data_IF_852704273651
#
_entry.id   IF_852704273651
#
_cell.length_a   1.000
_cell.length_b   1.000
_cell.length_c   1.000
_cell.angle_alpha   90.00
_cell.angle_beta   90.00
_cell.angle_gamma   90.00
#
_symmetry.space_group_name_H-M   'P 1'
#
loop_
_entity.id
_entity.type
_entity.pdbx_description
1 polymer ?
#
# COMPACT_ATOMS: atom_id res chain seq x y z
N UNK A 1 -27.81 -13.33 -7.76
CA UNK A 1 -28.98 -12.18 -8.07
C UNK A 1 -27.92 -11.25 -8.38
N UNK A 2 -27.82 -10.27 -9.84
CA UNK A 2 -27.42 -9.67 -9.89
C UNK A 2 -27.73 -8.01 -9.37
N UNK A 3 -26.30 -7.48 -8.38
CA UNK A 3 -26.84 -6.30 -8.08
C UNK A 3 -26.26 -5.28 -9.05
N UNK A 4 -27.17 -4.23 -9.50
CA UNK A 4 -26.66 -3.16 -10.76
C UNK A 4 -26.57 -2.07 -9.99
N UNK A 5 -25.29 -1.80 -10.16
CA UNK A 5 -24.85 -0.57 -9.55
C UNK A 5 -25.04 0.87 -10.59
N UNK A 6 -25.86 1.16 -10.14
CA UNK A 6 -26.36 2.73 -10.22
C UNK A 6 -25.43 3.74 -9.86
N UNK A 7 -24.43 4.49 -10.27
CA UNK A 7 -23.67 5.15 -10.59
C UNK A 7 -24.01 6.87 -11.99
N UNK A 8 -24.73 7.26 -10.97
CA UNK A 8 -25.72 8.85 -11.43
C UNK A 8 -24.73 9.89 -11.18
N UNK A 9 -23.48 10.34 -11.84
CA UNK A 9 -23.24 11.58 -11.42
C UNK A 9 -22.98 12.48 -13.13
N UNK A 10 -23.69 13.02 -12.95
CA UNK A 10 -23.63 14.33 -14.06
C UNK A 10 -23.11 15.28 -13.84
N UNK A 11 -22.05 15.33 -15.12
CA UNK A 11 -20.89 16.23 -15.10
C UNK A 11 -20.63 17.34 -16.41
N UNK A 12 -21.02 18.69 -16.16
CA UNK A 12 -21.83 19.29 -17.23
C UNK A 12 -21.32 20.27 -16.61
N UNK A 13 -20.61 21.46 -16.43
CA UNK A 13 -20.43 22.24 -17.73
C UNK A 13 -18.97 23.18 -17.32
N UNK A 14 -18.19 23.31 -18.54
CA UNK A 14 -17.28 24.34 -19.32
C UNK A 14 -16.70 25.45 -18.75
N UNK A 15 -15.39 26.02 -18.39
CA UNK A 15 -15.16 27.96 -18.63
C UNK A 15 -13.60 27.31 -19.48
N UNK A 16 -13.84 27.80 -20.65
CA UNK A 16 -12.86 28.31 -21.76
C UNK A 16 -12.06 29.67 -21.02
N UNK A 17 -11.00 29.56 -21.20
CA UNK A 17 -10.33 30.77 -21.46
C UNK A 17 -8.66 30.54 -22.25
N UNK A 18 -8.87 30.94 -23.42
CA UNK A 18 -8.15 31.22 -24.42
C UNK A 18 -7.06 32.72 -24.01
N UNK A 19 -6.31 32.78 -23.73
CA UNK A 19 -5.09 34.31 -23.39
C UNK A 19 -3.54 33.75 -24.33
N UNK A 20 -3.49 34.21 -25.84
CA UNK A 20 -2.51 34.50 -26.16
C UNK A 20 -1.70 35.93 -25.99
N UNK A 21 -0.58 36.11 -25.58
CA UNK A 21 0.36 37.49 -25.71
C UNK A 21 1.63 37.06 -25.34
N UNK A 22 2.30 37.32 -26.81
CA UNK A 22 3.72 37.51 -26.84
C UNK A 22 4.54 38.70 -25.76
N UNK A 23 6.08 38.74 -25.58
CA UNK A 23 6.96 38.74 -25.80
C UNK A 23 7.83 39.21 -24.96
N UNK A 24 9.24 38.64 -25.03
CA UNK A 24 10.48 39.09 -24.58
C UNK A 24 11.33 39.94 -23.18
N UNK A 25 11.97 38.86 -23.12
CA UNK A 25 13.83 39.52 -23.31
C UNK A 25 14.52 38.23 -22.02
N UNK A 26 15.69 38.05 -22.51
CA UNK A 26 16.91 37.22 -22.07
C UNK A 26 17.42 37.89 -20.71
N UNK A 27 18.47 37.27 -19.80
CA UNK A 27 19.56 37.18 -20.59
C UNK A 27 20.31 35.58 -19.82
N UNK A 28 21.31 35.05 -20.86
CA UNK A 28 22.06 34.47 -20.46
C UNK A 28 22.87 33.67 -18.92
N UNK A 29 22.94 32.65 -19.33
CA UNK A 29 23.46 31.62 -17.79
C UNK A 29 23.33 30.41 -18.05
N UNK A 30 24.40 29.65 -18.39
CA UNK A 30 25.61 28.58 -18.26
C UNK A 30 25.10 27.20 -17.26
N UNK A 31 24.63 26.01 -17.20
CA UNK A 31 25.31 25.25 -16.73
C UNK A 31 24.33 24.03 -17.12
N UNK A 32 24.69 22.93 -17.31
CA UNK A 32 24.01 21.12 -17.52
C UNK A 32 23.47 20.88 -15.83
N UNK A 33 22.42 20.93 -16.32
CA UNK A 33 21.98 19.97 -14.72
C UNK A 33 21.14 18.20 -15.38
N UNK A 34 22.32 17.31 -15.37
CA UNK A 34 21.95 16.13 -15.64
C UNK A 34 20.90 15.34 -14.56
N UNK A 35 20.02 14.87 -15.03
CA UNK A 35 18.74 14.40 -13.74
C UNK A 35 19.64 13.23 -12.85
N UNK A 36 19.56 13.38 -11.54
CA UNK A 36 20.18 11.81 -11.07
C UNK A 36 18.89 11.51 -9.95
N UNK A 37 18.15 10.67 -10.83
CA UNK A 37 16.92 10.14 -9.08
C UNK A 37 17.77 9.58 -8.03
N UNK A 38 18.17 10.62 -7.37
CA UNK A 38 18.01 9.67 -5.64
C UNK A 38 17.13 9.12 -5.27
N UNK A 39 17.07 7.64 -5.69
CA UNK A 39 16.04 6.36 -4.68
C UNK A 39 16.91 6.65 -3.78
N UNK A 40 16.06 6.89 -2.97
CA UNK A 40 16.00 6.35 -1.60
C UNK A 40 15.60 5.59 -0.79
N UNK A 41 17.15 4.30 -1.28
CA UNK A 41 16.86 3.09 -0.54
C UNK A 41 16.94 3.97 0.95
N UNK A 42 15.82 3.97 1.57
CA UNK A 42 15.66 4.41 2.88
C UNK A 42 16.10 2.88 3.29
N UNK A 43 17.12 2.67 4.10
CA UNK A 43 17.20 1.65 4.92
C UNK A 43 16.34 1.35 5.95
N UNK A 44 16.15 0.42 6.16
CA UNK A 44 14.91 0.14 7.47
C UNK A 44 15.38 0.38 8.35
N UNK A 45 15.13 1.80 8.74
CA UNK A 45 15.11 2.42 9.73
C UNK A 45 13.90 1.74 10.30
N UNK A 46 13.45 1.19 11.65
CA UNK A 46 12.68 0.73 12.75
C UNK A 46 11.50 1.73 12.92
N UNK A 47 10.96 1.62 12.30
CA UNK A 47 9.43 2.44 12.95
C UNK A 47 9.54 3.05 14.35
N UNK A 48 9.57 4.09 14.87
CA UNK A 48 9.20 4.16 16.38
C UNK A 48 7.69 4.23 16.76
N UNK A 49 6.63 3.62 15.92
CA UNK A 49 5.41 3.12 16.00
C UNK A 49 5.56 1.48 16.22
N UNK A 50 4.99 1.41 17.60
CA UNK A 50 4.78 0.48 18.18
C UNK A 50 4.14 -0.39 17.01
N UNK A 51 2.73 -0.14 16.72
CA UNK A 51 1.84 -1.01 15.92
C UNK A 51 2.65 -1.05 14.51
N UNK A 52 3.06 -0.38 13.71
CA UNK A 52 3.69 -0.19 12.85
C UNK A 52 4.73 -1.97 12.70
N UNK A 53 5.80 -1.85 13.91
CA UNK A 53 6.82 -2.66 14.17
C UNK A 53 5.81 -4.19 14.58
N UNK A 54 4.64 -3.91 15.38
CA UNK A 54 3.88 -5.33 15.39
C UNK A 54 3.57 -5.73 13.59
N UNK A 55 3.12 -4.54 13.06
CA UNK A 55 2.39 -5.42 11.54
C UNK A 55 3.69 -6.02 10.84
N UNK A 56 4.76 -5.52 11.26
CA UNK A 56 6.18 -5.80 10.38
C UNK A 56 6.46 -6.90 10.74
N UNK A 57 6.65 -7.11 12.15
CA UNK A 57 6.71 -8.77 12.88
C UNK A 57 6.11 -9.69 12.38
N UNK A 58 4.38 -9.30 12.45
CA UNK A 58 3.27 -10.83 12.00
C UNK A 58 3.62 -10.93 10.21
N UNK A 59 4.14 -9.76 9.65
CA UNK A 59 4.58 -9.99 8.13
C UNK A 59 5.39 -10.91 8.07
N UNK A 60 6.39 -10.51 8.90
CA UNK A 60 7.48 -11.78 9.10
C UNK A 60 7.47 -12.90 9.29
N UNK A 61 6.53 -12.97 10.17
CA UNK A 61 6.28 -14.40 10.78
C UNK A 61 5.38 -15.06 9.41
N UNK A 62 4.27 -14.65 9.06
CA UNK A 62 3.23 -15.44 8.10
C UNK A 62 4.30 -15.49 6.57
N UNK A 63 5.38 -14.70 6.23
CA UNK A 63 6.33 -14.46 5.30
C UNK A 63 7.20 -15.62 5.71
N UNK A 64 7.52 -16.14 6.82
CA UNK A 64 7.93 -17.45 6.85
C UNK A 64 7.46 -18.28 7.36
N UNK A 65 5.85 -18.65 7.23
CA UNK A 65 5.31 -19.69 7.08
C UNK A 65 4.95 -20.44 5.66
N UNK A 66 4.89 -18.97 4.66
CA UNK A 66 4.49 -19.13 3.45
C UNK A 66 6.09 -19.50 2.70
N UNK A 67 6.93 -19.40 3.24
CA UNK A 67 8.60 -19.97 2.60
C UNK A 67 8.21 -21.15 3.17
N UNK A 68 8.47 -21.91 4.44
CA UNK A 68 8.49 -23.04 4.51
C UNK A 68 7.39 -24.62 4.30
N UNK A 69 6.41 -23.22 4.20
CA UNK A 69 4.87 -24.73 3.87
C UNK A 69 5.38 -25.25 2.00
N UNK A 70 4.85 -26.49 2.18
CA UNK A 70 5.12 -27.17 1.18
C UNK A 70 3.45 -27.88 1.14
N UNK A 71 2.95 -27.71 -0.04
CA UNK A 71 1.69 -27.71 -0.95
C UNK A 71 1.56 -29.34 -1.00
N UNK A 72 0.27 -29.78 -0.34
CA UNK A 72 -0.24 -31.35 -0.70
C UNK A 72 -0.32 -31.46 -2.00
N UNK A 73 0.34 -32.39 -2.38
CA UNK A 73 -0.07 -32.53 -3.79
C UNK A 73 -1.23 -33.56 -4.61
N UNK A 74 -1.48 -34.55 -3.49
CA UNK A 74 -2.67 -36.00 -3.46
C UNK A 74 -4.03 -35.42 -3.21
N UNK A 75 -3.81 -34.64 -2.05
CA UNK A 75 -5.21 -34.29 -1.90
C UNK A 75 -5.43 -33.00 -1.46
N UNK A 76 -6.49 -32.45 -2.76
CA UNK A 76 -6.85 -30.83 -2.80
C UNK A 76 -7.65 -30.59 -1.82
N UNK A 77 -7.99 -31.10 -0.93
CA UNK A 77 -9.24 -30.50 -0.01
C UNK A 77 -7.82 -30.27 1.03
N UNK A 78 -7.01 -31.10 1.67
CA UNK A 78 -6.28 -30.64 2.53
C UNK A 78 -5.17 -29.68 2.40
N UNK A 79 -4.75 -29.40 0.90
CA UNK A 79 -4.43 -28.47 0.45
C UNK A 79 -4.76 -26.78 0.39
N UNK A 80 -6.46 -27.15 0.09
CA UNK A 80 -6.93 -26.05 0.14
C UNK A 80 -7.35 -25.60 1.55
N UNK A 81 -7.03 -26.43 2.60
CA UNK A 81 -6.98 -25.95 3.92
C UNK A 81 -5.90 -25.37 4.78
N UNK A 82 -4.53 -25.92 4.13
CA UNK A 82 -3.51 -25.45 4.10
C UNK A 82 -3.22 -23.89 4.06
N UNK A 83 -3.85 -23.83 2.52
CA UNK A 83 -3.81 -22.32 1.97
C UNK A 83 -4.82 -21.41 2.64
N UNK A 84 -6.09 -21.62 3.29
CA UNK A 84 -7.01 -21.01 4.11
C UNK A 84 -6.46 -20.67 5.25
N UNK A 85 -6.00 -21.64 6.00
CA UNK A 85 -4.79 -21.22 7.12
C UNK A 85 -4.31 -20.02 7.22
N UNK A 86 -3.06 -20.05 5.99
CA UNK A 86 -2.64 -18.75 5.89
C UNK A 86 -2.75 -17.41 5.34
N UNK A 87 -4.26 -17.62 4.56
CA UNK A 87 -5.07 -16.56 4.02
C UNK A 87 -5.60 -15.96 4.54
N UNK A 88 -6.24 -16.42 5.91
CA UNK A 88 -6.65 -16.17 7.16
C UNK A 88 -6.23 -15.15 7.98
N UNK A 89 -4.79 -15.41 8.38
CA UNK A 89 -3.55 -14.51 8.82
C UNK A 89 -3.48 -13.59 7.86
N UNK A 90 -3.50 -13.56 6.69
CA UNK A 90 -2.88 -12.11 5.94
C UNK A 90 -3.84 -11.36 6.13
N UNK A 91 -5.50 -11.93 5.94
CA UNK A 91 -6.35 -10.91 5.76
C UNK A 91 -7.39 -10.66 7.05
N UNK A 92 -6.70 -10.97 8.49
CA UNK A 92 -6.48 -10.46 9.62
C UNK A 92 -5.65 -9.53 9.77
N UNK A 93 -4.03 -9.50 9.16
CA UNK A 93 -3.78 -8.65 9.37
C UNK A 93 -3.79 -7.27 8.43
N UNK A 94 -4.31 -7.76 7.56
CA UNK A 94 -4.88 -6.68 6.34
C UNK A 94 -5.63 -5.70 6.88
N UNK A 95 -6.41 -6.87 7.74
CA UNK A 95 -7.87 -5.63 8.62
C UNK A 95 -7.43 -5.23 9.55
N UNK A 96 -6.52 -5.57 10.28
CA UNK A 96 -6.02 -4.62 11.48
C UNK A 96 -5.37 -3.33 10.69
N UNK A 97 -4.25 -3.58 9.81
CA UNK A 97 -3.98 -2.11 9.10
C UNK A 97 -4.46 -1.24 8.73
N UNK A 98 -5.84 -1.52 8.01
CA UNK A 98 -6.81 -0.84 7.12
C UNK A 98 -7.67 0.13 8.58
N UNK A 99 -7.64 -0.87 10.14
CA UNK A 99 -8.43 -0.13 10.84
C UNK A 99 -7.38 0.96 11.88
N UNK A 100 -5.79 0.44 11.58
CA UNK A 100 -5.23 1.63 11.98
C UNK A 100 -4.61 2.66 11.21
N UNK A 101 -4.91 2.36 10.08
CA UNK A 101 -5.00 3.70 9.08
C UNK A 101 -6.05 4.42 9.42
N UNK A 102 -7.09 3.65 9.45
CA UNK A 102 -8.74 4.64 9.66
C UNK A 102 -8.89 5.67 10.97
N UNK A 103 -7.72 5.44 12.14
CA UNK A 103 -7.59 5.79 12.94
C UNK A 103 -6.38 6.72 12.97
N UNK A 104 -5.52 6.98 12.57
CA UNK A 104 -4.12 7.54 12.32
C UNK A 104 -5.36 8.61 11.17
N UNK A 105 -5.84 8.49 10.57
CA UNK A 105 -6.62 9.19 9.92
C UNK A 105 -7.86 10.34 10.65
N UNK A 106 -8.64 9.37 11.22
CA UNK A 106 -9.62 10.24 12.11
C UNK A 106 -8.72 11.25 13.21
N UNK A 107 -7.15 10.44 13.72
CA UNK A 107 -6.49 11.76 14.78
C UNK A 107 -6.21 12.70 14.28
N UNK A 108 -5.71 12.85 12.73
CA UNK A 108 -5.47 13.76 11.76
C UNK A 108 -6.37 14.87 11.72
N UNK A 109 -7.91 14.18 11.43
CA UNK A 109 -8.90 15.47 11.05
C UNK A 109 -9.30 15.97 12.68
N UNK A 110 -9.43 15.30 13.24
CA UNK A 110 -9.45 15.73 14.88
C UNK A 110 -8.31 16.63 15.44
N UNK A 111 -7.47 17.16 14.66
CA UNK A 111 -5.96 17.62 15.15
C UNK A 111 -5.09 17.14 16.27
N UNK A 112 -5.17 15.69 16.37
CA UNK A 112 -4.33 15.25 17.70
C UNK A 112 -3.60 15.18 16.71
N UNK A 113 -3.06 14.91 15.74
CA UNK A 113 -1.40 14.55 14.58
C UNK A 113 -1.36 15.58 13.73
N UNK A 114 -0.12 15.69 14.05
CA UNK A 114 0.26 16.91 13.20
C UNK A 114 0.52 16.05 11.67
N UNK A 115 0.31 17.16 10.60
CA UNK A 115 0.79 16.64 9.09
C UNK A 115 1.81 16.33 8.92
N UNK A 116 2.95 16.65 9.31
CA UNK A 116 4.28 15.78 9.52
C UNK A 116 4.02 14.31 9.63
N UNK A 117 3.76 14.21 11.25
CA UNK A 117 3.44 12.63 11.62
C UNK A 117 2.25 12.07 10.75
N UNK A 118 1.30 12.60 10.42
CA UNK A 118 0.60 11.82 10.00
C UNK A 118 0.68 11.41 7.96
N UNK A 119 1.80 12.17 7.27
CA UNK A 119 2.31 11.93 6.41
C UNK A 119 3.85 10.60 6.60
N UNK A 120 4.78 10.73 7.48
CA UNK A 120 5.39 9.62 7.97
C UNK A 120 4.32 8.22 8.37
N UNK A 121 3.83 8.38 9.55
CA UNK A 121 3.04 7.29 9.62
C UNK A 121 1.88 6.91 8.27
N UNK A 122 1.14 7.47 7.49
CA UNK A 122 0.78 7.15 6.21
C UNK A 122 1.92 6.35 5.36
N UNK A 123 3.14 7.04 5.59
CA UNK A 123 4.13 6.12 4.68
C UNK A 123 4.42 5.05 4.94
N UNK A 124 4.79 4.81 6.61
CA UNK A 124 4.85 3.42 7.05
C UNK A 124 3.23 2.17 7.52
N UNK A 125 2.53 2.74 7.09
CA UNK A 125 1.35 1.95 7.26
C UNK A 125 1.19 1.49 5.48
N UNK A 126 1.46 1.83 4.28
CA UNK A 126 1.66 1.98 2.79
C UNK A 126 2.68 0.85 2.79
N UNK A 127 4.04 1.16 3.43
CA UNK A 127 4.85 -0.18 3.07
C UNK A 127 4.19 -1.24 3.92
N UNK A 128 4.13 -1.31 5.29
CA UNK A 128 3.19 -2.57 6.23
C UNK A 128 2.29 -3.36 5.01
N UNK A 129 1.62 -2.33 4.42
CA UNK A 129 0.33 -3.18 3.12
C UNK A 129 1.12 -3.83 1.96
N UNK A 130 2.07 -3.11 1.57
CA UNK A 130 2.43 -3.17 0.33
C UNK A 130 3.46 -4.65 0.58
N UNK A 131 4.00 -4.71 1.75
CA UNK A 131 4.93 -5.90 2.37
C UNK A 131 4.25 -7.39 2.21
N UNK A 132 2.96 -7.24 3.64
CA UNK A 132 1.87 -8.03 3.27
C UNK A 132 1.31 -8.49 1.89
N UNK A 133 1.13 -7.32 1.33
CA UNK A 133 0.61 -7.80 -0.53
C UNK A 133 1.77 -8.27 -1.08
N UNK A 134 3.26 -8.54 -0.99
CA UNK A 134 3.84 -9.30 -1.70
C UNK A 134 4.13 -10.81 -0.74
N UNK A 135 3.62 -10.83 0.45
CA UNK A 135 3.58 -12.02 1.00
C UNK A 135 2.46 -13.37 0.38
N UNK A 136 1.33 -12.58 0.37
CA UNK A 136 -0.41 -12.79 -0.13
C UNK A 136 0.35 -13.42 -1.96
N UNK A 137 0.84 -12.40 -2.88
CA UNK A 137 1.23 -12.98 -4.23
C UNK A 137 2.30 -14.43 -3.70
N UNK A 138 3.15 -14.27 -2.82
CA UNK A 138 4.06 -15.61 -2.75
C UNK A 138 3.13 -16.77 -2.24
N UNK A 139 2.51 -16.42 -1.44
CA UNK A 139 1.69 -17.62 -1.43
C UNK A 139 0.48 -18.34 -2.00
N UNK A 140 0.02 -17.39 -2.90
CA UNK A 140 -0.96 -17.70 -3.96
C UNK A 140 -0.05 -18.34 -5.00
N UNK A 141 0.58 -18.06 -5.52
CA UNK A 141 1.73 -18.37 -6.31
C UNK A 141 2.43 -19.58 -6.19
N UNK A 142 2.91 -19.98 -5.21
CA UNK A 142 2.81 -21.07 -4.13
C UNK A 142 1.98 -22.28 -4.25
N UNK A 143 0.87 -22.15 -4.41
CA UNK A 143 -0.46 -22.92 -4.11
C UNK A 143 -1.19 -23.31 -5.71
N UNK A 144 -0.74 -21.98 -6.28
CA UNK A 144 -1.87 -21.76 -7.93
C UNK A 144 -3.04 -21.99 -7.65
N UNK A 145 -2.69 -21.15 -6.27
CA UNK A 145 -4.50 -20.81 -6.12
C UNK A 145 -5.05 -19.22 -6.13
N UNK A 146 -5.85 -18.67 -6.60
CA UNK A 146 -6.36 -17.17 -6.14
C UNK A 146 -7.65 -17.26 -5.08
N UNK A 147 -7.53 -16.30 -4.67
CA UNK A 147 -8.47 -15.89 -3.31
C UNK A 147 -9.95 -15.46 -3.70
#
# INVERSE_FOLDING_TARGET
MKRKSFVLVLLLTALLFLGAGCSMTQPSGESPSAPDSRTQEMDEEASNDSTINEFKRETSEISQKVDTVVPIENDMNEKTQQFNEIMQRINTLDQKIDNYENQIEADYQNQKLSERDYKVAKMDIEKADDDLGAVKENLENKFAMDD
#
